data_IF_509405208505
#
_entry.id   IF_509405208505
#
_cell.length_a   1.000
_cell.length_b   1.000
_cell.length_c   1.000
_cell.angle_alpha   90.00
_cell.angle_beta   90.00
_cell.angle_gamma   90.00
#
_symmetry.space_group_name_H-M   'P 1'
#
loop_
_entity.id
_entity.type
_entity.pdbx_description
1 polymer ?
#
# COMPACT_ATOMS: atom_id res chain seq x y z
N UNK A 1 50.00 -37.38 10.63
CA UNK A 1 49.21 -36.54 9.84
C UNK A 1 47.67 -36.40 10.28
N UNK A 2 47.16 -35.67 10.72
CA UNK A 2 45.95 -35.14 11.07
C UNK A 2 45.31 -34.11 10.56
N UNK A 3 44.39 -34.16 9.48
CA UNK A 3 43.42 -33.21 8.68
C UNK A 3 42.31 -33.13 9.86
N UNK A 4 42.31 -31.87 9.96
CA UNK A 4 41.09 -30.81 10.35
C UNK A 4 40.26 -30.71 8.81
N UNK A 5 39.26 -31.01 9.23
CA UNK A 5 38.45 -30.31 8.15
C UNK A 5 37.20 -29.32 8.61
N UNK A 6 37.35 -28.28 8.36
CA UNK A 6 36.35 -26.96 8.63
C UNK A 6 35.24 -27.13 8.73
N UNK A 7 34.36 -27.16 9.26
CA UNK A 7 33.09 -26.65 8.95
C UNK A 7 32.82 -25.27 8.12
N UNK A 8 31.67 -25.09 7.67
CA UNK A 8 31.49 -23.86 6.54
C UNK A 8 29.77 -23.63 7.27
N UNK A 9 29.64 -23.04 8.10
CA UNK A 9 28.58 -22.59 8.83
C UNK A 9 27.87 -21.68 7.68
N UNK A 10 26.83 -21.74 7.40
CA UNK A 10 25.80 -21.12 6.88
C UNK A 10 26.15 -19.81 7.29
N UNK A 11 25.78 -18.56 6.40
CA UNK A 11 25.40 -16.97 7.24
C UNK A 11 24.57 -16.66 6.27
N UNK A 12 23.02 -17.07 6.07
CA UNK A 12 22.12 -16.30 5.14
C UNK A 12 21.65 -15.09 5.66
N UNK A 13 22.17 -14.11 5.53
CA UNK A 13 21.97 -12.86 6.08
C UNK A 13 20.36 -12.62 5.86
N UNK A 14 19.07 -12.66 6.79
CA UNK A 14 17.79 -12.39 6.21
C UNK A 14 18.29 -10.53 6.82
N UNK A 15 17.98 -9.99 5.31
CA UNK A 15 17.68 -8.60 5.82
C UNK A 15 16.14 -8.40 5.43
N UNK A 16 15.46 -8.33 7.10
CA UNK A 16 14.63 -8.17 7.52
C UNK A 16 14.13 -6.09 6.73
N UNK A 17 13.44 -6.31 5.78
CA UNK A 17 12.59 -5.11 4.83
C UNK A 17 11.13 -4.43 5.81
N UNK A 18 11.73 -3.79 6.76
CA UNK A 18 10.69 -3.06 7.71
C UNK A 18 10.12 -1.75 6.81
N UNK A 19 8.90 -1.81 5.70
CA UNK A 19 8.57 -1.24 5.26
C UNK A 19 7.00 -0.65 6.27
N UNK A 20 7.69 -0.14 7.37
CA UNK A 20 6.93 0.80 8.33
C UNK A 20 6.92 2.04 7.22
N UNK A 21 5.39 2.22 7.01
CA UNK A 21 4.77 3.42 6.39
C UNK A 21 4.40 4.34 7.86
N UNK A 22 5.30 5.52 7.81
CA UNK A 22 5.19 6.33 8.69
C UNK A 22 4.11 7.31 8.25
N UNK A 23 2.96 7.28 9.86
CA UNK A 23 2.16 8.71 9.44
C UNK A 23 2.39 9.95 9.74
N UNK A 24 2.48 10.64 8.32
CA UNK A 24 2.62 12.07 8.26
C UNK A 24 1.39 12.36 7.98
N UNK A 25 0.58 12.87 9.48
CA UNK A 25 -0.59 13.60 9.40
C UNK A 25 -0.33 15.60 8.45
N UNK A 26 -0.98 15.53 7.25
CA UNK A 26 -0.68 16.80 6.96
C UNK A 26 -1.97 17.07 6.34
N UNK A 27 -3.45 18.14 7.36
CA UNK A 27 -4.46 18.11 6.67
C UNK A 27 -4.58 18.72 4.78
N UNK A 28 -4.74 17.98 4.11
CA UNK A 28 -4.84 18.62 2.54
C UNK A 28 -6.41 18.58 2.13
N UNK A 29 -6.37 20.14 1.68
CA UNK A 29 -7.87 20.29 0.75
C UNK A 29 -8.62 18.95 -0.03
N UNK A 30 -9.73 18.74 -0.14
CA UNK A 30 -10.28 17.77 -0.68
C UNK A 30 -10.25 17.87 -2.38
N UNK A 31 -9.05 17.24 -2.71
CA UNK A 31 -9.48 17.05 -4.08
C UNK A 31 -10.28 16.05 -4.89
N UNK A 32 -11.58 16.02 -4.92
CA UNK A 32 -12.29 15.39 -5.39
C UNK A 32 -11.85 15.33 -6.85
N UNK A 33 -12.25 14.40 -7.67
CA UNK A 33 -11.54 14.19 -9.00
C UNK A 33 -11.13 12.52 -9.07
N UNK A 34 -11.98 11.91 -8.50
CA UNK A 34 -11.60 9.91 -8.60
C UNK A 34 -13.01 9.66 -9.29
N UNK A 35 -13.25 9.63 -10.35
CA UNK A 35 -14.25 8.64 -10.92
C UNK A 35 -14.63 7.41 -10.84
N UNK A 36 -15.75 6.84 -10.95
CA UNK A 36 -15.78 5.35 -10.10
C UNK A 36 -14.99 4.62 -11.26
N UNK A 37 -14.09 3.94 -10.64
CA UNK A 37 -12.68 2.79 -11.11
C UNK A 37 -11.37 3.56 -10.86
N UNK A 38 -10.87 4.94 -10.21
CA UNK A 38 -9.41 5.70 -10.13
C UNK A 38 -8.83 4.44 -9.24
N UNK A 39 -7.56 4.30 -9.69
CA UNK A 39 -7.02 3.49 -9.08
C UNK A 39 -7.02 1.82 -9.06
N UNK A 40 -8.46 1.20 -8.68
CA UNK A 40 -8.67 0.07 -8.05
C UNK A 40 -8.63 -0.94 -9.39
N UNK A 41 -9.68 -0.02 -10.50
CA UNK A 41 -9.54 -0.79 -11.45
C UNK A 41 -8.37 -1.03 -12.75
N UNK A 42 -7.55 0.11 -12.35
CA UNK A 42 -6.27 0.03 -13.15
C UNK A 42 -5.18 -1.27 -12.48
N UNK A 43 -5.05 -1.11 -11.10
CA UNK A 43 -4.36 -2.14 -10.74
C UNK A 43 -4.87 -3.62 -10.16
N UNK A 44 -5.69 -3.53 -10.47
CA UNK A 44 -6.64 -5.31 -10.75
C UNK A 44 -5.97 -5.77 -12.30
N UNK A 45 -6.21 -4.56 -13.28
CA UNK A 45 -5.55 -5.28 -14.99
C UNK A 45 -4.58 -5.40 -14.73
N UNK A 46 -3.31 -4.77 -14.59
CA UNK A 46 -1.95 -4.92 -14.57
C UNK A 46 -1.68 -6.17 -13.59
N UNK A 47 -2.41 -6.47 -12.47
CA UNK A 47 -2.44 -7.66 -11.86
C UNK A 47 -2.71 -9.39 -12.69
N UNK A 48 -3.88 -8.68 -13.71
CA UNK A 48 -4.62 -9.96 -14.35
C UNK A 48 -3.43 -10.26 -15.61
N UNK A 49 -3.07 -9.10 -15.95
CA UNK A 49 -1.42 -8.96 -16.68
C UNK A 49 -0.58 -9.92 -16.78
N UNK A 50 -0.45 -9.48 -15.48
CA UNK A 50 1.36 -9.88 -14.73
C UNK A 50 0.98 -11.70 -14.60
N UNK A 51 -0.22 -12.06 -13.82
CA UNK A 51 -1.05 -13.61 -13.39
C UNK A 51 -0.73 -14.35 -14.99
N UNK A 52 -1.19 -13.99 -16.19
CA UNK A 52 -1.32 -14.30 -17.47
C UNK A 52 0.36 -14.50 -18.16
N UNK A 53 1.27 -13.79 -17.53
CA UNK A 53 2.80 -13.95 -18.03
C UNK A 53 3.41 -14.78 -16.90
N UNK A 54 2.93 -15.08 -15.72
CA UNK A 54 4.02 -16.16 -14.93
C UNK A 54 3.67 -17.90 -15.12
N UNK A 55 2.74 -17.81 -15.98
CA UNK A 55 2.84 -19.19 -16.25
C UNK A 55 2.64 -19.83 -14.87
N UNK A 56 1.82 -19.92 -14.39
CA UNK A 56 1.48 -20.53 -12.83
C UNK A 56 1.75 -22.03 -13.16
N UNK A 57 1.98 -22.84 -12.56
CA UNK A 57 1.36 -24.54 -11.34
C UNK A 57 0.33 -24.41 -10.71
N UNK A 58 -0.04 -25.58 -10.79
CA UNK A 58 -1.34 -25.55 -9.75
C UNK A 58 -0.90 -25.43 -8.59
N UNK A 59 0.31 -25.74 -8.29
CA UNK A 59 0.68 -25.10 -6.28
C UNK A 59 0.88 -23.42 -6.31
N UNK A 60 1.30 -22.92 -7.23
CA UNK A 60 1.51 -21.51 -7.51
C UNK A 60 0.21 -20.79 -7.39
N UNK A 61 -0.96 -21.11 -8.56
CA UNK A 61 -2.08 -20.98 -8.51
C UNK A 61 -3.31 -20.72 -7.64
N UNK A 62 -2.50 -22.01 -6.77
CA UNK A 62 -3.73 -21.68 -5.45
C UNK A 62 -2.69 -20.89 -4.12
N UNK A 63 -1.90 -20.56 -3.99
CA UNK A 63 -1.20 -18.98 -3.66
C UNK A 63 -1.29 -18.16 -3.99
N UNK A 64 -1.61 -17.81 -5.35
CA UNK A 64 -1.86 -16.67 -6.10
C UNK A 64 -3.29 -16.54 -5.78
N UNK A 65 -4.20 -17.07 -5.59
CA UNK A 65 -5.89 -17.12 -5.72
C UNK A 65 -6.06 -17.32 -3.65
N UNK A 66 -5.28 -17.22 -3.52
CA UNK A 66 -4.85 -17.19 -1.60
C UNK A 66 -4.88 -15.80 -1.24
N UNK A 67 -3.80 -15.50 -1.87
CA UNK A 67 -3.08 -14.09 -1.82
C UNK A 67 -4.46 -12.82 -1.90
N UNK A 68 -4.89 -13.14 -3.41
CA UNK A 68 -5.89 -12.62 -3.61
C UNK A 68 -7.07 -12.33 -3.30
N UNK A 69 -7.43 -13.63 -2.00
CA UNK A 69 -8.49 -13.79 -1.70
C UNK A 69 -8.48 -12.83 -0.46
N UNK A 70 -7.27 -13.15 0.18
CA UNK A 70 -6.46 -12.29 1.36
C UNK A 70 -6.83 -10.75 1.29
N UNK A 71 -6.21 -10.45 0.40
CA UNK A 71 -6.24 -8.85 -0.31
C UNK A 71 -7.52 -8.39 -0.14
N UNK A 72 -8.53 -8.97 -1.23
CA UNK A 72 -10.18 -8.76 -1.15
C UNK A 72 -10.66 -8.88 0.20
N UNK A 73 -10.44 -9.41 1.00
CA UNK A 73 -11.47 -9.55 2.08
C UNK A 73 -10.75 -8.50 3.19
N UNK A 74 -9.13 -8.28 3.12
CA UNK A 74 -8.58 -7.30 3.85
C UNK A 74 -8.95 -6.29 3.49
N UNK A 75 -9.14 -5.70 2.27
CA UNK A 75 -9.37 -4.65 1.62
C UNK A 75 -11.12 -4.24 2.25
N UNK A 76 -12.25 -4.98 2.18
CA UNK A 76 -13.45 -4.84 2.36
C UNK A 76 -13.35 -4.65 4.22
N UNK A 77 -12.67 -5.05 4.87
CA UNK A 77 -12.64 -4.65 6.50
C UNK A 77 -11.85 -3.39 6.66
N UNK A 78 -11.09 -3.49 6.05
CA UNK A 78 -10.17 -1.59 5.88
C UNK A 78 -11.54 -0.48 5.64
N UNK A 79 -12.40 -0.82 4.55
CA UNK A 79 -13.70 0.02 4.16
C UNK A 79 -14.52 -0.12 4.93
N UNK A 80 -14.59 -1.13 5.71
CA UNK A 80 -15.91 -0.92 7.31
C UNK A 80 -15.25 -0.42 8.32
N UNK A 81 -13.81 -0.48 8.74
CA UNK A 81 -13.25 0.51 9.26
C UNK A 81 -13.26 2.19 9.06
N UNK A 82 -13.09 2.63 7.63
CA UNK A 82 -13.16 3.68 7.37
C UNK A 82 -14.82 4.34 7.73
N UNK A 83 -15.66 3.30 7.31
CA UNK A 83 -17.23 3.71 7.67
C UNK A 83 -16.87 3.76 8.79
N UNK A 84 -16.56 2.87 10.00
CA UNK A 84 -16.76 3.13 11.16
C UNK A 84 -16.60 4.67 11.46
N UNK A 85 -15.40 5.12 11.03
CA UNK A 85 -14.19 6.00 11.62
C UNK A 85 -15.56 7.22 11.14
N UNK A 86 -15.90 7.43 9.68
CA UNK A 86 -16.85 8.40 9.11
C UNK A 86 -18.06 8.42 9.66
N UNK A 87 -18.44 7.29 10.16
CA UNK A 87 -19.87 7.13 11.31
C UNK A 87 -19.77 8.04 12.14
N UNK A 88 -18.50 7.63 12.95
CA UNK A 88 -18.22 8.29 14.53
C UNK A 88 -18.15 9.88 13.89
N UNK A 89 -17.19 10.39 13.09
CA UNK A 89 -17.18 12.00 12.77
C UNK A 89 -18.46 12.83 12.54
N UNK A 90 -19.57 11.90 11.42
CA UNK A 90 -20.71 12.66 11.68
C UNK A 90 -21.48 12.64 13.03
N UNK A 91 -21.08 11.61 13.69
CA UNK A 91 -22.18 11.52 14.82
C UNK A 91 -21.10 13.01 15.96
N UNK A 92 -20.25 13.26 15.86
CA UNK A 92 -19.88 14.33 16.58
C UNK A 92 -19.83 15.41 16.52
N UNK A 93 -20.30 15.71 14.87
CA UNK A 93 -20.95 16.80 14.46
C UNK A 93 -21.88 17.27 14.95
N UNK A 94 -22.72 16.12 15.15
CA UNK A 94 -24.25 16.36 15.90
C UNK A 94 -23.98 17.04 17.44
N UNK A 95 -22.34 16.83 18.25
CA UNK A 95 -22.24 17.18 19.71
C UNK A 95 -22.03 18.71 19.51
N UNK A 96 -22.76 19.32 20.79
CA UNK A 96 -22.40 20.70 21.21
C UNK A 96 -20.76 20.78 21.72
N UNK A 97 -20.23 19.64 21.61
CA UNK A 97 -19.10 19.78 22.31
C UNK A 97 -18.22 18.58 21.90
N UNK A 98 -17.17 18.46 20.97
CA UNK A 98 -16.31 17.73 20.50
C UNK A 98 -15.64 16.35 21.66
N UNK A 99 -15.85 15.08 21.95
CA UNK A 99 -15.15 14.47 22.27
C UNK A 99 -13.77 14.27 21.81
N UNK A 100 -12.55 14.75 21.46
CA UNK A 100 -11.37 15.05 20.96
C UNK A 100 -11.06 12.99 21.54
N UNK A 101 -11.05 12.71 22.49
CA UNK A 101 -10.38 11.43 23.24
C UNK A 101 -10.45 10.80 22.31
N UNK A 102 -11.93 10.10 22.73
CA UNK A 102 -12.96 9.32 22.18
C UNK A 102 -12.81 9.31 20.52
N UNK A 103 -12.76 10.63 19.86
CA UNK A 103 -12.06 10.12 18.68
C UNK A 103 -10.24 10.08 18.04
N UNK A 104 -9.77 10.64 19.02
CA UNK A 104 -8.21 9.94 18.78
C UNK A 104 -8.28 8.23 18.90
N UNK A 105 -8.79 7.92 20.31
CA UNK A 105 -8.72 6.48 20.57
C UNK A 105 -9.26 5.75 19.84
N UNK A 106 -10.25 5.91 18.82
CA UNK A 106 -11.13 5.60 17.76
C UNK A 106 -10.23 5.46 16.74
N UNK A 107 -9.44 6.31 16.25
CA UNK A 107 -8.59 6.33 15.22
C UNK A 107 -7.61 5.22 15.30
N UNK A 108 -7.00 5.32 16.56
CA UNK A 108 -5.49 4.74 17.07
C UNK A 108 -5.78 3.51 16.68
N UNK A 109 -7.01 2.82 17.29
CA UNK A 109 -7.80 1.39 17.50
C UNK A 109 -7.56 0.65 16.10
N UNK A 110 -8.12 2.33 15.06
CA UNK A 110 -8.46 1.54 13.57
C UNK A 110 -7.27 1.57 12.88
N UNK A 111 -6.06 2.44 13.17
CA UNK A 111 -4.78 2.56 12.46
C UNK A 111 -4.25 0.73 12.62
N UNK A 112 -4.71 0.82 14.17
CA UNK A 112 -3.73 -0.91 14.57
C UNK A 112 -4.30 -2.28 14.22
N UNK A 113 -5.57 -2.27 13.32
CA UNK A 113 -6.22 -2.93 13.36
C UNK A 113 -5.72 -2.66 11.37
N UNK A 114 -6.04 -1.86 10.64
CA UNK A 114 -5.26 -2.06 9.42
C UNK A 114 -4.30 -2.11 8.84
N UNK A 115 -3.03 -1.90 9.98
CA UNK A 115 -1.59 -2.30 9.84
C UNK A 115 -1.79 -3.57 10.00
N UNK A 116 -2.38 -4.82 10.96
CA UNK A 116 -2.49 -5.71 10.82
C UNK A 116 -2.68 -6.66 9.58
N UNK A 117 -4.57 -5.72 9.40
CA UNK A 117 -4.73 -6.01 7.89
C UNK A 117 -3.68 -6.37 6.54
N UNK A 118 -3.01 -4.78 6.26
CA UNK A 118 -2.06 -4.83 5.39
C UNK A 118 -0.79 -5.90 5.73
N UNK A 119 0.10 -6.01 7.06
CA UNK A 119 0.79 -6.91 6.90
C UNK A 119 0.20 -8.65 6.68
N UNK A 120 -0.93 -8.51 6.97
CA UNK A 120 -1.44 -9.71 6.61
C UNK A 120 -1.51 -10.20 4.67
N UNK A 121 -1.93 -9.62 4.13
CA UNK A 121 -2.14 -9.36 2.62
C UNK A 121 -0.65 -8.97 2.10
N UNK A 122 0.52 -8.48 2.74
CA UNK A 122 1.81 -8.41 2.40
C UNK A 122 2.74 -9.76 2.74
N UNK A 123 2.37 -10.45 3.63
CA UNK A 123 2.67 -11.83 3.89
C UNK A 123 2.03 -13.04 3.20
N UNK A 124 0.62 -12.69 2.78
CA UNK A 124 0.52 -13.82 1.62
C UNK A 124 0.72 -13.65 0.01
N UNK A 125 0.99 -12.25 0.09
CA UNK A 125 2.32 -11.98 -1.19
C UNK A 125 3.65 -12.24 -1.67
N UNK A 126 4.45 -12.44 -0.10
CA UNK A 126 5.53 -12.66 -0.17
C UNK A 126 5.71 -14.36 -0.31
N UNK A 127 4.25 -14.86 0.55
CA UNK A 127 4.43 -16.52 0.68
C UNK A 127 4.56 -16.93 -1.17
N UNK A 128 3.21 -16.19 -1.83
CA UNK A 128 3.69 -16.57 -3.29
C UNK A 128 4.49 -16.16 -3.91
N UNK A 129 5.19 -15.13 -3.57
CA UNK A 129 6.64 -14.78 -4.51
C UNK A 129 7.46 -15.54 -4.05
N UNK A 130 7.99 -15.89 -3.07
CA UNK A 130 8.95 -17.10 -2.89
C UNK A 130 8.72 -18.65 -3.16
N UNK A 131 7.42 -18.78 -3.44
CA UNK A 131 7.54 -19.94 -4.16
C UNK A 131 7.22 -20.08 -5.82
N UNK A 132 7.66 -18.45 -6.42
CA UNK A 132 8.04 -18.65 -7.66
C UNK A 132 9.46 -18.84 -7.96
N UNK A 133 9.17 -19.63 -9.35
CA UNK A 133 10.71 -20.12 -9.49
C UNK A 133 11.74 -18.33 -10.37
N UNK A 134 13.00 -18.28 -10.41
CA UNK A 134 13.59 -17.24 -10.71
C UNK A 134 13.23 -16.55 -11.86
N UNK A 135 13.01 -17.12 -12.98
CA UNK A 135 12.28 -16.61 -14.47
C UNK A 135 10.98 -15.76 -13.89
N UNK A 136 10.18 -16.65 -13.01
CA UNK A 136 8.45 -15.89 -12.81
C UNK A 136 8.82 -14.72 -11.75
N UNK A 137 10.42 -14.90 -10.98
CA UNK A 137 10.36 -13.58 -9.91
C UNK A 137 10.99 -12.68 -10.68
N UNK A 138 11.59 -13.17 -11.64
CA UNK A 138 12.72 -11.96 -12.98
C UNK A 138 11.17 -11.27 -13.50
N UNK A 139 10.11 -11.43 -14.20
CA UNK A 139 8.95 -10.96 -14.64
C UNK A 139 8.22 -10.21 -13.66
N UNK A 140 7.93 -10.48 -12.24
CA UNK A 140 7.21 -10.28 -10.86
C UNK A 140 8.40 -8.94 -10.89
N UNK A 141 9.41 -8.93 -10.83
CA UNK A 141 10.36 -7.78 -10.51
C UNK A 141 10.28 -6.88 -11.33
N UNK A 142 10.14 -6.88 -12.65
CA UNK A 142 10.22 -5.88 -13.41
C UNK A 142 9.16 -5.75 -13.69
N UNK A 143 7.91 -6.13 -13.75
CA UNK A 143 6.72 -5.43 -13.30
C UNK A 143 6.82 -4.23 -12.30
N UNK A 144 7.14 -4.65 -10.98
CA UNK A 144 7.26 -4.25 -9.76
C UNK A 144 8.09 -2.98 -9.92
N UNK A 145 9.50 -2.72 -10.67
CA UNK A 145 10.17 -1.95 -10.97
C UNK A 145 9.68 -0.62 -11.69
N UNK A 146 8.46 -1.08 -12.95
CA UNK A 146 8.01 -0.12 -13.47
C UNK A 146 6.54 0.19 -13.20
N UNK A 147 6.06 -0.18 -12.15
CA UNK A 147 4.91 0.29 -11.09
C UNK A 147 6.23 1.44 -10.22
N UNK A 148 6.88 1.07 -9.70
CA UNK A 148 7.73 2.36 -9.22
C UNK A 148 8.17 3.50 -9.63
N UNK A 149 8.77 3.00 -10.85
CA UNK A 149 8.52 4.63 -11.80
C UNK A 149 7.85 4.97 -12.28
N UNK A 150 6.81 4.07 -12.71
CA UNK A 150 4.97 5.22 -12.53
C UNK A 150 5.00 5.75 -11.44
N UNK A 151 5.09 5.29 -10.34
CA UNK A 151 4.89 5.78 -9.26
C UNK A 151 5.49 7.44 -8.74
N UNK A 152 7.20 7.19 -9.20
CA UNK A 152 7.78 7.97 -9.16
C UNK A 152 7.57 9.71 -9.89
N UNK A 153 7.47 8.99 -11.34
CA UNK A 153 7.09 10.14 -12.15
C UNK A 153 5.97 11.22 -11.81
N UNK A 154 4.88 10.32 -11.44
CA UNK A 154 3.76 10.93 -10.31
C UNK A 154 3.67 11.42 -9.58
N UNK A 155 4.40 11.37 -8.57
CA UNK A 155 5.10 12.13 -7.34
C UNK A 155 5.75 13.54 -7.99
N UNK A 156 6.58 13.06 -9.02
CA UNK A 156 7.35 14.58 -9.57
C UNK A 156 6.60 15.59 -9.93
N UNK A 157 5.57 15.04 -10.94
CA UNK A 157 4.50 15.76 -11.54
C UNK A 157 3.31 16.40 -10.43
N UNK A 158 3.29 15.60 -9.41
CA UNK A 158 2.74 16.18 -8.32
C UNK A 158 3.31 17.36 -7.13
N UNK A 159 4.36 17.19 -7.33
CA UNK A 159 5.40 18.50 -6.21
C UNK A 159 5.09 19.28 -7.92
N UNK A 160 5.28 19.27 -8.73
CA UNK A 160 5.61 20.46 -9.80
C UNK A 160 4.19 21.17 -9.89
N UNK A 161 3.19 20.76 -9.81
CA UNK A 161 2.03 21.19 -9.75
C UNK A 161 1.76 21.51 -8.52
N UNK A 162 2.46 21.36 -7.35
CA UNK A 162 2.20 21.94 -5.93
C UNK A 162 3.20 23.14 -5.89
N UNK A 163 3.95 23.41 -6.31
CA UNK A 163 5.05 24.28 -6.90
C UNK A 163 4.43 25.16 -7.46
N UNK A 164 3.96 25.51 -8.59
CA UNK A 164 3.40 26.00 -9.51
C UNK A 164 1.87 26.44 -9.01
N UNK A 165 1.17 25.73 -8.04
CA UNK A 165 0.52 26.57 -7.27
C UNK A 165 0.58 27.57 -5.98
N UNK A 166 1.59 27.04 -5.42
CA UNK A 166 2.16 27.92 -4.43
C UNK A 166 2.47 29.26 -5.04
N UNK A 167 3.35 29.23 -5.88
CA UNK A 167 3.87 30.32 -7.09
C UNK A 167 2.57 30.94 -7.63
N UNK A 168 1.78 30.66 -8.01
CA UNK A 168 0.05 31.43 -8.49
C UNK A 168 -0.60 31.77 -7.18
N UNK A 169 -0.55 31.47 -6.01
CA UNK A 169 -1.18 32.00 -4.81
C UNK A 169 -0.65 32.82 -4.44
N UNK A 170 0.61 33.02 -4.74
CA UNK A 170 2.23 34.35 -4.26
C UNK A 170 2.04 35.22 -5.02
N UNK A 171 0.98 35.63 -6.12
CA UNK A 171 1.19 36.80 -7.22
C UNK A 171 0.56 37.86 -6.48
N UNK A 172 0.14 38.79 -5.84
CA UNK A 172 0.03 39.99 -5.44
C UNK A 172 -1.29 40.01 -6.71
N UNK A 173 -2.58 40.09 -6.15
CA UNK A 173 -3.83 41.02 -6.26
C UNK A 173 -3.31 42.08 -7.27
N UNK A 174 -3.34 42.33 -8.76
CA UNK A 174 -3.27 43.75 -8.93
C UNK A 174 -4.40 43.97 -8.83
N UNK A 175 -4.83 45.51 -7.97
CA UNK A 175 -5.70 45.88 -8.00
C UNK A 175 -6.07 47.13 -8.74
N UNK A 176 -7.36 46.79 -9.47
CA UNK A 176 -7.87 47.79 -9.69
C UNK A 176 -9.15 48.77 -9.32
#
# INVERSE_FOLDING_TARGET
>A
MSTKKISRVLAVAATALAIGAGAAYAAQPTADHGGPGGWHGHFMKELTQLHDQLKLNADQEKQWQAALDTMKQNHEAMRANHEQIKNQFKAAQQQPILDLNAMAATHQQVEQKDAQLRQQTSDAWLKFYNGLNDQQKTTVSTALKQRFAKMESRHEKMREHWEQRKGAASAPAANQ
#
